data_IF_946481180730
#
_entry.id   IF_946481180730
#
_cell.length_a   1.000
_cell.length_b   1.000
_cell.length_c   1.000
_cell.angle_alpha   90.00
_cell.angle_beta   90.00
_cell.angle_gamma   90.00
#
_symmetry.space_group_name_H-M   'P 1'
#
loop_
_entity.id
_entity.type
_entity.pdbx_description
1 polymer ?
#
# COMPACT_ATOMS: atom_id res chain seq x y z
N UNK A 1 7.39 56.33 14.47
CA UNK A 1 7.35 55.22 15.60
C UNK A 1 6.36 54.28 15.85
N UNK A 2 4.87 54.41 16.44
CA UNK A 2 3.93 53.59 16.25
C UNK A 2 3.96 52.90 15.34
N UNK A 3 3.56 53.03 14.09
CA UNK A 3 3.41 52.10 12.82
C UNK A 3 4.40 51.05 12.65
N UNK A 4 5.38 51.52 13.15
CA UNK A 4 6.36 50.22 12.77
C UNK A 4 6.83 49.72 14.36
N UNK A 5 6.23 50.30 15.06
CA UNK A 5 6.00 49.07 16.56
C UNK A 5 4.90 48.30 16.26
N UNK A 6 3.92 48.57 15.49
CA UNK A 6 2.89 47.65 14.91
C UNK A 6 2.83 46.66 13.92
N UNK A 7 4.19 46.97 13.24
CA UNK A 7 4.56 46.49 11.82
C UNK A 7 5.41 45.05 12.47
N UNK A 8 6.24 45.51 13.53
CA UNK A 8 6.70 44.49 14.10
C UNK A 8 6.33 43.10 15.10
N UNK A 9 4.56 44.14 16.36
CA UNK A 9 4.46 43.37 16.95
C UNK A 9 3.45 41.59 16.18
N UNK A 10 3.22 42.41 14.70
CA UNK A 10 2.03 41.89 13.64
C UNK A 10 3.18 40.67 13.04
N UNK A 11 4.32 40.63 13.12
CA UNK A 11 5.52 39.99 12.40
C UNK A 11 6.09 38.76 13.41
N UNK A 12 6.00 39.54 15.15
CA UNK A 12 6.32 38.29 15.67
C UNK A 12 5.11 37.33 16.37
N UNK A 13 3.62 37.94 16.07
CA UNK A 13 2.96 37.16 16.37
C UNK A 13 2.87 36.18 15.05
N UNK A 14 2.91 36.20 14.05
CA UNK A 14 3.19 35.50 12.67
C UNK A 14 4.21 34.33 12.82
N UNK A 15 5.22 35.02 13.10
CA UNK A 15 6.51 33.77 13.93
C UNK A 15 5.88 33.05 14.61
N UNK A 16 5.47 33.53 15.87
CA UNK A 16 4.89 32.62 17.30
C UNK A 16 3.75 32.20 16.50
N UNK A 17 2.95 31.89 15.72
CA UNK A 17 2.17 31.33 15.42
C UNK A 17 2.19 29.88 14.20
N UNK A 18 3.69 30.85 13.67
CA UNK A 18 4.26 29.48 12.73
C UNK A 18 4.77 28.34 13.72
N UNK A 19 5.43 29.01 14.13
CA UNK A 19 6.25 28.00 15.56
C UNK A 19 4.72 26.88 15.96
N UNK A 20 4.58 27.55 16.28
CA UNK A 20 2.85 26.69 17.25
C UNK A 20 2.20 25.99 15.80
N UNK A 21 2.20 25.87 14.86
CA UNK A 21 1.59 25.14 14.04
C UNK A 21 2.47 24.12 13.35
N UNK A 22 3.85 24.59 13.50
CA UNK A 22 4.71 23.68 13.45
C UNK A 22 5.22 22.30 14.55
N UNK A 23 5.37 22.58 15.49
CA UNK A 23 4.97 21.73 16.72
C UNK A 23 4.64 20.76 16.82
N UNK A 24 3.42 20.04 16.41
CA UNK A 24 2.64 18.91 16.54
C UNK A 24 4.20 18.11 14.94
N UNK A 25 4.08 18.87 13.97
CA UNK A 25 5.01 18.19 13.14
C UNK A 25 6.35 18.34 13.55
N UNK A 26 6.94 18.54 14.46
CA UNK A 26 8.90 18.26 15.24
C UNK A 26 7.94 17.21 15.95
N UNK A 27 7.16 17.47 16.96
CA UNK A 27 7.08 16.03 17.70
C UNK A 27 6.84 15.11 17.23
N UNK A 28 5.56 14.48 15.99
CA UNK A 28 5.38 13.66 15.39
C UNK A 28 6.43 12.45 14.26
N UNK A 29 7.70 13.94 14.02
CA UNK A 29 9.16 13.50 13.38
C UNK A 29 9.55 12.65 14.71
N UNK A 30 9.82 13.39 15.71
CA UNK A 30 10.34 12.59 16.94
C UNK A 30 10.20 11.25 17.14
N UNK A 31 8.75 11.52 17.60
CA UNK A 31 8.30 10.05 17.66
C UNK A 31 8.36 8.59 16.62
N UNK A 32 8.10 9.65 15.37
CA UNK A 32 8.56 8.43 14.31
C UNK A 32 9.85 7.79 14.26
N UNK A 33 10.94 8.59 14.58
CA UNK A 33 12.23 8.11 14.70
C UNK A 33 12.39 7.11 15.84
N UNK A 34 12.10 7.53 16.83
CA UNK A 34 11.88 6.65 18.32
C UNK A 34 11.03 5.19 17.94
N UNK A 35 9.98 5.28 17.14
CA UNK A 35 9.33 4.07 16.70
C UNK A 35 9.82 2.91 15.87
N UNK A 36 10.79 3.97 14.85
CA UNK A 36 11.46 2.78 13.69
C UNK A 36 12.91 2.61 14.47
N UNK A 37 14.03 3.12 15.31
CA UNK A 37 14.63 2.73 15.96
C UNK A 37 14.41 1.49 16.88
N UNK A 38 13.00 1.24 17.53
CA UNK A 38 13.07 0.48 18.26
C UNK A 38 12.39 -0.85 17.32
N UNK A 39 11.53 -0.69 16.04
CA UNK A 39 11.39 -1.50 15.31
C UNK A 39 12.53 -2.31 14.59
N UNK A 40 13.89 -1.12 13.75
CA UNK A 40 15.02 -2.08 13.47
C UNK A 40 15.41 -2.89 14.59
N UNK A 41 15.46 -2.69 15.67
CA UNK A 41 16.45 -3.13 16.47
C UNK A 41 15.57 -4.62 17.23
N UNK A 42 14.20 -4.30 16.88
CA UNK A 42 13.24 -5.77 16.89
C UNK A 42 13.40 -6.17 16.14
N UNK A 43 13.85 -5.83 14.65
CA UNK A 43 13.77 -6.42 13.21
C UNK A 43 14.94 -7.56 13.86
N UNK A 44 16.30 -6.95 13.84
CA UNK A 44 17.54 -7.43 14.16
C UNK A 44 17.31 -8.99 15.06
N UNK A 45 16.74 -8.44 16.51
CA UNK A 45 16.56 -9.83 17.11
C UNK A 45 15.82 -10.54 16.57
N UNK A 46 14.72 -10.71 15.85
CA UNK A 46 13.83 -11.63 15.24
C UNK A 46 14.64 -12.48 14.31
N UNK A 47 15.60 -11.40 13.62
CA UNK A 47 16.73 -11.80 12.38
C UNK A 47 16.93 -13.28 12.81
N UNK A 48 17.93 -12.64 13.77
CA UNK A 48 19.16 -13.43 15.03
C UNK A 48 18.48 -14.46 15.12
N UNK A 49 17.20 -14.35 15.89
CA UNK A 49 16.40 -15.87 16.54
C UNK A 49 15.79 -17.03 15.41
N UNK A 50 15.66 -16.42 14.13
CA UNK A 50 15.12 -16.88 13.06
C UNK A 50 15.23 -17.10 11.88
N UNK A 51 16.79 -16.89 11.50
CA UNK A 51 17.31 -16.48 10.05
C UNK A 51 16.62 -16.92 8.71
N UNK A 52 15.43 -18.24 8.90
CA UNK A 52 14.48 -18.33 7.52
C UNK A 52 13.24 -17.60 7.84
N UNK A 53 13.50 -16.45 8.18
CA UNK A 53 11.82 -15.70 8.44
C UNK A 53 11.47 -15.40 7.40
N UNK A 54 10.43 -15.41 6.26
CA UNK A 54 9.84 -14.59 5.50
C UNK A 54 9.56 -13.04 5.36
N UNK A 55 9.72 -12.46 4.65
CA UNK A 55 9.62 -11.16 4.80
C UNK A 55 8.48 -10.57 4.74
N UNK A 56 7.44 -11.24 4.69
CA UNK A 56 6.16 -11.20 4.83
C UNK A 56 5.94 -11.36 5.97
N UNK A 57 5.73 -12.36 6.94
CA UNK A 57 5.63 -12.72 8.24
C UNK A 57 6.43 -11.90 9.31
N UNK A 58 7.60 -11.65 8.87
CA UNK A 58 8.78 -10.65 9.90
C UNK A 58 7.79 -9.06 9.92
N UNK A 59 6.98 -9.04 8.76
CA UNK A 59 6.67 -7.54 8.27
C UNK A 59 5.46 -7.63 9.22
N UNK A 60 4.93 -8.75 8.89
CA UNK A 60 3.46 -8.58 9.87
C UNK A 60 3.84 -8.67 11.45
N UNK A 61 4.61 -9.25 11.98
CA UNK A 61 5.02 -9.57 13.45
C UNK A 61 5.24 -7.78 13.86
N UNK A 62 6.06 -6.85 12.94
CA UNK A 62 6.57 -5.60 13.14
C UNK A 62 5.76 -5.05 13.19
N UNK A 63 4.37 -5.09 12.34
CA UNK A 63 3.32 -4.19 12.59
C UNK A 63 2.61 -4.30 13.39
N UNK A 64 2.39 -5.86 14.07
CA UNK A 64 2.05 -5.55 15.50
C UNK A 64 2.49 -5.06 16.54
N UNK A 65 3.66 -4.89 16.34
CA UNK A 65 4.52 -4.43 17.65
C UNK A 65 4.62 -2.91 17.19
N UNK A 66 4.51 -2.27 16.41
CA UNK A 66 3.96 -1.14 15.72
C UNK A 66 3.19 -0.81 16.72
N UNK A 67 1.78 -1.46 16.06
CA UNK A 67 0.32 -1.21 16.42
C UNK A 67 0.15 -0.73 17.73
N UNK A 68 1.22 -1.68 18.82
CA UNK A 68 1.00 -1.80 20.31
C UNK A 68 1.89 -0.54 20.96
N UNK A 69 3.03 -0.23 19.97
CA UNK A 69 3.73 1.16 20.54
C UNK A 69 2.78 2.61 20.72
N UNK A 70 2.17 2.61 19.22
CA UNK A 70 1.29 3.31 19.12
C UNK A 70 -0.11 3.62 20.00
N UNK A 71 -0.50 2.15 20.38
CA UNK A 71 -1.83 2.25 21.07
C UNK A 71 -1.71 2.38 22.83
N UNK A 72 -0.20 2.27 23.14
CA UNK A 72 -0.17 2.65 24.33
C UNK A 72 0.16 3.56 24.66
N UNK A 73 0.30 4.92 23.42
CA UNK A 73 0.84 5.98 23.61
C UNK A 73 0.09 7.08 22.88
N UNK A 74 -1.59 7.49 23.70
CA UNK A 74 -2.44 8.59 22.94
C UNK A 74 -2.01 9.46 22.62
N UNK A 75 -0.69 10.45 22.65
CA UNK A 75 0.06 11.44 22.64
C UNK A 75 0.33 11.20 21.39
N UNK A 76 1.15 10.12 20.93
CA UNK A 76 1.60 9.48 19.29
C UNK A 76 0.24 10.07 18.10
N UNK A 77 -1.22 9.30 18.61
CA UNK A 77 -2.02 9.46 17.83
C UNK A 77 -2.20 10.90 17.12
N UNK A 78 -2.79 11.87 18.52
CA UNK A 78 -3.06 12.93 18.56
C UNK A 78 -1.95 13.87 17.60
N UNK A 79 -0.61 13.80 17.78
CA UNK A 79 0.28 14.54 16.90
C UNK A 79 0.45 14.30 15.69
N UNK A 80 0.27 12.49 15.20
CA UNK A 80 -0.11 12.44 14.01
C UNK A 80 -1.26 13.03 13.20
N UNK A 81 -2.46 13.50 13.90
CA UNK A 81 -3.43 13.93 13.69
C UNK A 81 -3.44 15.42 13.05
N UNK A 82 -2.44 16.05 14.30
CA UNK A 82 -2.40 17.56 14.24
C UNK A 82 -0.93 17.92 13.08
N UNK A 83 0.01 16.89 12.61
CA UNK A 83 0.75 17.34 12.08
C UNK A 83 0.64 17.53 10.66
N UNK A 84 1.24 18.14 9.90
CA UNK A 84 1.22 18.58 8.00
C UNK A 84 1.79 16.92 7.72
N UNK A 85 0.67 16.78 7.39
CA UNK A 85 0.44 15.51 5.94
C UNK A 85 1.42 15.73 4.84
N UNK A 86 2.20 14.79 4.59
CA UNK A 86 3.54 14.81 3.35
C UNK A 86 2.61 13.80 2.57
N UNK A 87 2.95 14.22 1.40
CA UNK A 87 2.71 14.21 -0.48
C UNK A 87 2.57 12.72 -0.05
N UNK A 88 2.76 11.60 -1.01
CA UNK A 88 3.28 10.49 -1.87
C UNK A 88 4.66 10.87 -2.08
N UNK A 89 5.12 11.53 -2.65
CA UNK A 89 6.39 11.77 -3.68
C UNK A 89 7.28 12.07 -2.04
N UNK A 90 6.98 12.85 -1.28
CA UNK A 90 7.78 13.25 0.25
C UNK A 90 7.70 11.81 1.48
N UNK A 91 6.61 10.91 1.23
CA UNK A 91 6.33 9.86 1.91
C UNK A 91 6.95 8.81 1.49
N UNK A 92 7.58 8.52 0.20
CA UNK A 92 8.22 7.38 -0.34
C UNK A 92 6.71 5.82 0.11
N UNK A 93 6.29 6.14 -1.08
CA UNK A 93 5.05 4.63 -1.12
C UNK A 93 5.58 3.88 -1.81
N UNK A 94 4.96 2.24 -1.38
CA UNK A 94 4.91 1.52 -2.44
C UNK A 94 3.99 1.64 -3.73
N UNK A 95 4.30 1.76 -4.79
CA UNK A 95 3.47 1.55 -5.88
C UNK A 95 2.96 0.03 -5.90
N UNK A 96 1.74 -0.03 -5.96
CA UNK A 96 1.15 -1.10 -6.06
C UNK A 96 0.16 -0.91 -7.43
N UNK A 97 0.60 -2.32 -8.14
CA UNK A 97 0.18 -2.28 -9.36
C UNK A 97 -1.29 -3.90 -9.33
N UNK A 98 -2.27 -3.80 -9.71
CA UNK A 98 -2.84 -4.79 -9.73
C UNK A 98 -3.43 -5.44 -11.07
N UNK A 99 -2.89 -6.36 -11.59
CA UNK A 99 -2.92 -6.98 -12.26
C UNK A 99 -4.51 -8.17 -12.43
N UNK A 100 -5.54 -7.70 -13.07
CA UNK A 100 -6.51 -8.84 -13.10
C UNK A 100 -5.78 -9.95 -13.83
N UNK A 101 -6.09 -11.36 -13.15
CA UNK A 101 -6.08 -12.74 -14.16
C UNK A 101 -7.13 -13.00 -14.80
N UNK A 102 -7.06 -12.55 -16.11
CA UNK A 102 -8.30 -12.85 -17.26
C UNK A 102 -8.55 -14.40 -17.11
N UNK A 103 -8.26 -15.72 -17.07
CA UNK A 103 -8.47 -16.90 -17.25
C UNK A 103 -9.72 -16.99 -15.92
N UNK A 104 -8.80 -16.48 -14.70
CA UNK A 104 -9.90 -16.54 -13.35
C UNK A 104 -11.04 -16.19 -13.86
N UNK A 105 -10.94 -14.79 -14.42
CA UNK A 105 -11.97 -13.85 -14.57
C UNK A 105 -13.30 -14.04 -15.40
N UNK A 106 -12.58 -14.60 -16.56
CA UNK A 106 -13.66 -15.71 -17.61
C UNK A 106 -14.42 -16.90 -17.03
N UNK A 107 -13.77 -17.67 -16.05
CA UNK A 107 -13.93 -18.82 -15.30
C UNK A 107 -14.67 -18.05 -14.22
N UNK A 108 -14.99 -17.05 -13.91
CA UNK A 108 -15.98 -16.38 -12.71
C UNK A 108 -17.48 -15.68 -13.66
N UNK A 109 -16.61 -15.31 -14.91
CA UNK A 109 -18.51 -14.59 -15.55
C UNK A 109 -19.28 -15.82 -16.09
N UNK A 110 -18.47 -16.71 -16.12
CA UNK A 110 -19.14 -17.57 -17.52
C UNK A 110 -20.24 -18.19 -16.00
N UNK A 111 -21.59 -17.92 -16.79
CA UNK A 111 -22.92 -18.80 -16.82
C UNK A 111 -23.36 -20.12 -16.69
N UNK A 112 -22.85 -21.11 -15.87
CA UNK A 112 -23.22 -22.68 -15.99
C UNK A 112 -22.16 -23.00 -16.72
N UNK A 113 -20.98 -22.82 -16.83
CA UNK A 113 -19.42 -23.77 -17.71
C UNK A 113 -19.35 -25.03 -17.52
N UNK A 114 -20.11 -25.53 -19.43
CA UNK A 114 -19.66 -26.99 -19.25
C UNK A 114 -18.15 -27.96 -19.26
N UNK A 115 -18.32 -29.11 -19.07
CA UNK A 115 -16.84 -29.51 -19.41
C UNK A 115 -16.00 -28.93 -20.51
N UNK A 116 -16.46 -28.99 -21.29
CA UNK A 116 -15.50 -28.32 -22.67
C UNK A 116 -15.09 -27.23 -22.51
N UNK A 117 -16.22 -25.86 -21.65
CA UNK A 117 -15.59 -24.45 -21.48
C UNK A 117 -14.59 -24.82 -20.67
N UNK A 118 -14.48 -24.96 -19.98
CA UNK A 118 -13.48 -25.56 -19.02
C UNK A 118 -11.61 -26.21 -19.06
N UNK A 119 -12.42 -27.01 -20.06
CA UNK A 119 -11.12 -27.94 -20.60
C UNK A 119 -10.25 -26.58 -21.93
N UNK A 120 -11.32 -25.70 -22.45
CA UNK A 120 -10.63 -25.00 -23.40
C UNK A 120 -10.03 -23.98 -23.06
N UNK A 121 -10.82 -23.38 -21.25
CA UNK A 121 -10.50 -21.98 -21.04
C UNK A 121 -8.79 -23.31 -20.19
N UNK A 122 -8.63 -24.09 -19.83
CA UNK A 122 -7.59 -24.60 -19.26
C UNK A 122 -6.25 -24.82 -20.21
N UNK A 123 -6.67 -25.07 -21.26
CA UNK A 123 -5.83 -24.83 -22.29
C UNK A 123 -5.54 -23.45 -23.42
N UNK A 124 -6.41 -22.44 -23.74
CA UNK A 124 -6.20 -21.76 -23.32
C UNK A 124 -5.08 -20.62 -22.64
N UNK A 125 -5.20 -20.83 -20.88
CA UNK A 125 -4.34 -20.55 -19.80
C UNK A 125 -2.70 -20.68 -20.16
N UNK A 126 -2.99 -22.44 -20.24
CA UNK A 126 -1.39 -23.02 -20.17
C UNK A 126 -0.86 -22.36 -22.00
N UNK A 127 -1.75 -22.79 -22.74
CA UNK A 127 -0.86 -21.53 -24.13
C UNK A 127 -0.40 -20.16 -24.01
N UNK A 128 -1.55 -19.36 -23.08
CA UNK A 128 -0.75 -17.96 -22.90
C UNK A 128 0.17 -17.91 -22.34
N UNK A 129 0.30 -19.24 -21.30
CA UNK A 129 1.57 -18.92 -20.66
C UNK A 129 2.73 -18.71 -21.24
N UNK A 130 2.90 -19.47 -22.51
CA UNK A 130 4.06 -19.75 -23.00
C UNK A 130 4.16 -18.73 -24.62
N UNK A 131 3.11 -17.67 -24.83
CA UNK A 131 2.81 -16.95 -25.73
C UNK A 131 2.54 -15.37 -25.23
N UNK A 132 3.14 -14.51 -25.97
CA UNK A 132 2.76 -13.14 -25.20
C UNK A 132 1.24 -12.91 -26.16
N UNK A 133 0.50 -13.67 -26.74
CA UNK A 133 -1.19 -13.31 -26.68
C UNK A 133 -1.81 -13.29 -25.99
N UNK A 134 -3.26 -12.78 -25.68
CA UNK A 134 -3.94 -12.55 -24.38
C UNK A 134 -4.49 -13.88 -24.09
N UNK A 135 -5.26 -14.34 -23.08
CA UNK A 135 -6.00 -15.44 -22.67
C UNK A 135 -7.02 -15.43 -23.32
N UNK A 136 -7.74 -14.31 -23.19
CA UNK A 136 -8.90 -14.17 -24.37
C UNK A 136 -9.00 -14.33 -25.64
N UNK A 137 -8.10 -13.53 -26.53
CA UNK A 137 -7.78 -13.96 -27.80
C UNK A 137 -7.62 -15.38 -28.06
N UNK A 138 -6.92 -16.05 -27.24
CA UNK A 138 -6.61 -17.64 -27.83
C UNK A 138 -8.02 -18.34 -27.30
N UNK A 139 -8.64 -17.87 -26.08
CA UNK A 139 -9.78 -18.53 -26.11
C UNK A 139 -10.77 -18.17 -26.77
N UNK A 140 -11.29 -17.14 -27.70
CA UNK A 140 -12.03 -16.65 -28.53
C UNK A 140 -11.53 -17.50 -29.93
N UNK A 141 -10.53 -18.00 -30.55
CA UNK A 141 -10.20 -18.62 -31.44
C UNK A 141 -10.60 -19.72 -30.92
N UNK A 142 -10.06 -20.72 -29.85
CA UNK A 142 -10.49 -22.02 -29.86
C UNK A 142 -11.94 -21.82 -30.05
N UNK A 143 -12.77 -21.26 -29.30
CA UNK A 143 -14.20 -21.40 -29.92
C UNK A 143 -14.57 -21.18 -30.67
N UNK A 144 -14.42 -20.48 -31.44
CA UNK A 144 -14.32 -20.08 -33.08
C UNK A 144 -14.19 -20.98 -33.75
N UNK A 145 -13.09 -21.90 -33.17
CA UNK A 145 -12.87 -23.62 -34.26
C UNK A 145 -13.68 -24.36 -34.10
N UNK A 146 -14.02 -24.71 -32.97
CA UNK A 146 -14.76 -25.42 -32.25
C UNK A 146 -16.84 -25.10 -32.64
N UNK A 147 -17.26 -23.91 -33.28
CA UNK A 147 -17.84 -23.08 -33.92
C UNK A 147 -19.22 -23.24 -32.49
N UNK A 148 -18.67 -22.69 -31.31
CA UNK A 148 -19.09 -22.11 -30.29
C UNK A 148 -18.84 -20.91 -30.49
N UNK A 149 -20.31 -20.05 -29.73
CA UNK A 149 -20.35 -18.64 -30.43
C UNK A 149 -20.35 -18.21 -28.66
N UNK A 150 -19.30 -17.03 -28.67
CA UNK A 150 -19.68 -16.34 -27.22
C UNK A 150 -20.74 -15.25 -26.67
N UNK A 151 -21.53 -15.52 -27.75
CA UNK A 151 -22.74 -14.71 -27.44
C UNK A 151 -23.79 -15.10 -26.64
N UNK A 152 -23.59 -16.22 -25.91
CA UNK A 152 -24.87 -17.09 -24.63
C UNK A 152 -24.50 -16.88 -23.39
#
# INVERSE_FOLDING_TARGET
MKEFRFRIIIILVAIGLSIYLLYPTYSDYQNSKEISEILDRKSEEIRQSNPDISTTNLNRRLSVIEDSIKASNPSIEETRQKRVKLGLDLQGGMRVVLEVNTGKLLEKLAKDPDENFRNLLKEAMDEAALSEESVVDIFAGKLSAKGIRLSR
#
